data_IF_118645102628
#
_entry.id   IF_118645102628
#
_cell.length_a   1.000
_cell.length_b   1.000
_cell.length_c   1.000
_cell.angle_alpha   90.00
_cell.angle_beta   90.00
_cell.angle_gamma   90.00
#
_symmetry.space_group_name_H-M   'P 1'
#
loop_
_entity.id
_entity.type
_entity.pdbx_description
1 polymer ?
#
# COMPACT_ATOMS: atom_id res chain seq x y z
N UNK A 1 17.00 -0.71 5.60
CA UNK A 1 14.90 -0.50 5.40
C UNK A 1 14.74 -1.63 5.41
N UNK A 2 13.36 -2.03 5.85
CA UNK A 2 12.95 -3.56 5.97
C UNK A 2 11.30 -3.36 4.56
N UNK A 3 11.75 -4.59 3.39
CA UNK A 3 11.12 -4.68 2.18
C UNK A 3 9.86 -5.89 2.58
N UNK A 4 8.69 -5.67 2.44
CA UNK A 4 7.98 -6.94 2.49
C UNK A 4 8.26 -7.92 0.70
N UNK A 5 8.00 -8.89 1.18
CA UNK A 5 8.45 -9.90 -0.03
C UNK A 5 7.03 -9.94 -0.77
N UNK A 6 6.82 -10.44 -2.09
CA UNK A 6 6.26 -10.34 -2.81
C UNK A 6 5.01 -11.61 -2.12
N UNK A 7 6.14 -12.44 -1.46
CA UNK A 7 5.13 -14.18 -0.90
C UNK A 7 4.71 -13.93 0.24
N UNK A 8 4.99 -12.63 0.96
CA UNK A 8 4.42 -12.06 2.41
C UNK A 8 2.96 -11.54 1.72
N UNK A 9 3.27 -10.27 0.89
CA UNK A 9 1.68 -10.02 0.20
C UNK A 9 0.73 -10.82 -0.16
N UNK A 10 1.10 -12.06 -0.87
CA UNK A 10 0.21 -12.84 -1.41
C UNK A 10 -0.08 -13.57 -0.40
N UNK A 11 0.67 -13.95 0.92
CA UNK A 11 -0.36 -15.26 2.52
C UNK A 11 -1.35 -13.82 2.35
N UNK A 12 -0.44 -12.50 2.86
CA UNK A 12 -1.45 -11.33 3.65
C UNK A 12 -2.90 -11.36 2.74
N UNK A 13 -2.96 -11.23 1.38
CA UNK A 13 -3.99 -11.30 0.91
C UNK A 13 -4.85 -12.34 1.03
N UNK A 14 -4.07 -13.74 0.53
CA UNK A 14 -5.41 -14.52 0.85
C UNK A 14 -5.52 -14.96 1.89
N UNK A 15 -5.34 -14.48 2.83
CA UNK A 15 -5.79 -14.78 4.46
C UNK A 15 -6.88 -13.54 5.13
N UNK A 16 -6.80 -12.34 3.99
CA UNK A 16 -7.34 -11.27 4.26
C UNK A 16 -8.83 -11.67 3.46
N UNK A 17 -8.75 -12.10 2.03
CA UNK A 17 -9.80 -12.91 1.34
C UNK A 17 -10.76 -14.29 1.99
N UNK A 18 -10.06 -14.79 2.97
CA UNK A 18 -10.44 -15.96 3.74
C UNK A 18 -10.97 -15.89 4.82
N UNK A 19 -11.11 -13.88 5.69
CA UNK A 19 -11.56 -13.52 6.62
C UNK A 19 -12.97 -13.24 7.02
N UNK A 20 -12.73 -12.41 4.77
CA UNK A 20 -14.07 -12.00 4.60
C UNK A 20 -14.74 -11.85 3.46
N UNK A 21 -14.46 -13.51 3.43
CA UNK A 21 -15.55 -13.90 2.20
C UNK A 21 -15.33 -13.57 0.53
N UNK A 22 -13.87 -12.55 0.96
CA UNK A 22 -13.76 -12.20 -0.76
C UNK A 22 -13.07 -13.25 -1.73
N UNK A 23 -12.94 -12.72 -2.82
CA UNK A 23 -12.06 -14.06 -3.86
C UNK A 23 -10.37 -13.93 -4.11
N UNK A 24 -9.96 -15.34 -3.79
CA UNK A 24 -8.80 -15.15 -3.73
C UNK A 24 -8.03 -14.81 -5.08
N UNK A 25 -6.63 -14.39 -5.96
CA UNK A 25 -6.30 -14.53 -6.92
C UNK A 25 -5.50 -13.05 -7.15
N UNK A 26 -4.62 -13.73 -8.34
CA UNK A 26 -3.86 -12.12 -8.52
C UNK A 26 -4.69 -12.12 -9.95
N UNK A 27 -5.20 -10.75 -10.43
CA UNK A 27 -5.41 -10.21 -11.78
C UNK A 27 -4.45 -10.32 -12.57
N UNK A 28 -3.11 -9.64 -12.47
CA UNK A 28 -2.19 -8.92 -13.11
C UNK A 28 -1.28 -9.22 -12.17
N UNK A 29 -0.04 -10.24 -12.56
CA UNK A 29 0.92 -10.27 -11.54
C UNK A 29 2.22 -9.67 -11.97
N UNK A 30 2.39 -9.16 -13.34
CA UNK A 30 3.22 -7.50 -13.38
C UNK A 30 2.72 -6.80 -12.58
N UNK A 31 1.52 -6.06 -12.15
CA UNK A 31 1.10 -5.20 -11.77
C UNK A 31 1.50 -5.19 -10.76
N UNK A 32 1.52 -6.20 -9.81
CA UNK A 32 1.52 -6.67 -8.05
C UNK A 32 3.13 -6.36 -8.52
N UNK A 33 3.94 -6.98 -9.49
CA UNK A 33 5.70 -6.67 -9.43
C UNK A 33 5.80 -5.27 -9.48
N UNK A 34 5.31 -4.78 -10.28
CA UNK A 34 5.85 -3.12 -10.35
C UNK A 34 5.40 -2.32 -9.29
N UNK A 35 4.25 -2.65 -8.33
CA UNK A 35 3.26 -1.89 -7.34
C UNK A 35 4.93 -2.12 -6.36
N UNK A 36 5.39 -3.21 -6.41
CA UNK A 36 6.57 -3.91 -4.86
C UNK A 36 7.86 -2.64 -5.37
N UNK A 37 8.38 -2.77 -6.32
CA UNK A 37 9.39 -2.49 -6.82
C UNK A 37 9.46 -1.64 -7.15
N UNK A 38 8.27 -0.36 -7.64
CA UNK A 38 8.13 1.09 -7.82
C UNK A 38 8.36 1.61 -6.33
N UNK A 39 8.37 1.22 -5.21
CA UNK A 39 8.23 2.29 -4.44
C UNK A 39 9.81 2.24 -3.98
N UNK A 40 10.69 1.42 -4.38
CA UNK A 40 12.29 1.49 -4.64
C UNK A 40 12.68 1.80 -5.20
N UNK A 41 12.12 2.21 -6.42
CA UNK A 41 12.73 2.44 -8.23
C UNK A 41 13.47 3.72 -7.84
N UNK A 42 14.61 4.04 -8.55
CA UNK A 42 15.33 5.33 -8.53
C UNK A 42 16.08 5.53 -10.14
N UNK A 43 16.98 6.36 -10.07
CA UNK A 43 17.85 6.26 -11.06
C UNK A 43 19.00 6.74 -10.70
N UNK A 44 20.25 5.85 -11.21
CA UNK A 44 21.59 6.39 -10.73
C UNK A 44 21.11 5.70 -9.04
N UNK A 45 22.13 7.03 -8.13
CA UNK A 45 21.99 6.95 -6.95
C UNK A 45 20.86 7.37 -5.82
N UNK A 46 20.28 8.39 -7.07
CA UNK A 46 18.85 8.88 -6.27
C UNK A 46 17.44 7.75 -6.14
N UNK A 47 16.83 7.86 -5.26
CA UNK A 47 15.56 7.13 -4.99
C UNK A 47 14.84 7.96 -5.47
N UNK A 48 13.16 7.43 -6.29
CA UNK A 48 12.35 8.73 -6.37
C UNK A 48 11.91 9.03 -5.28
N UNK A 49 11.43 8.07 -4.43
CA UNK A 49 10.95 8.01 -3.22
C UNK A 49 11.72 7.88 -1.98
N UNK A 50 12.70 8.67 -1.67
CA UNK A 50 13.71 8.28 -0.56
C UNK A 50 13.38 7.94 0.74
N UNK A 51 11.99 8.88 1.32
CA UNK A 51 11.75 8.55 3.11
C UNK A 51 10.84 7.10 2.92
N UNK A 52 10.83 6.13 4.12
CA UNK A 52 10.01 5.76 4.84
C UNK A 52 8.57 5.87 4.51
N UNK A 53 8.36 7.02 4.51
CA UNK A 53 6.98 7.59 4.74
C UNK A 53 6.55 7.91 2.90
N UNK A 54 7.31 7.88 1.91
CA UNK A 54 7.36 8.45 0.58
C UNK A 54 7.18 6.70 0.20
N UNK A 55 7.87 5.36 0.62
CA UNK A 55 7.87 4.50 0.48
C UNK A 55 6.74 3.97 0.99
N UNK A 56 6.26 4.42 1.59
CA UNK A 56 4.73 3.60 2.26
C UNK A 56 3.57 4.38 1.68
N UNK A 57 3.27 5.76 1.04
CA UNK A 57 2.51 6.13 0.50
C UNK A 57 2.41 5.43 -0.72
N UNK A 58 3.66 5.03 -1.28
CA UNK A 58 3.68 4.58 -2.79
C UNK A 58 2.73 3.43 -3.03
N UNK A 59 3.65 2.16 -1.97
CA UNK A 59 3.01 1.14 -1.87
C UNK A 59 1.85 1.21 -1.85
N UNK A 60 1.18 1.51 -0.62
CA UNK A 60 -0.64 2.10 -1.01
C UNK A 60 -1.15 2.46 -1.98
N UNK A 61 -0.68 3.54 -2.47
CA UNK A 61 -0.71 4.67 -3.22
C UNK A 61 -1.10 3.39 -4.77
N UNK A 62 -0.21 2.49 -5.02
CA UNK A 62 -0.03 2.01 -5.85
C UNK A 62 -0.87 0.54 -6.05
N UNK A 63 -0.88 -0.20 -4.96
CA UNK A 63 -1.51 -1.34 -5.06
C UNK A 63 -3.18 -0.85 -4.48
N UNK A 64 -3.52 0.17 -4.22
CA UNK A 64 -4.79 0.19 -4.71
C UNK A 64 -5.54 0.79 -5.95
N UNK A 65 -4.69 1.81 -6.77
CA UNK A 65 -5.04 2.35 -7.98
C UNK A 65 -4.66 1.07 -9.33
N UNK A 66 -3.95 0.21 -9.11
CA UNK A 66 -3.55 -0.48 -10.21
C UNK A 66 -4.30 -1.98 -10.29
N UNK A 67 -5.16 -2.35 -9.67
CA UNK A 67 -5.96 -2.98 -9.19
C UNK A 67 -5.05 -4.64 -9.75
N UNK A 68 -4.50 -5.22 -8.99
CA UNK A 68 -3.19 -6.30 -8.97
C UNK A 68 -4.03 -8.05 -8.68
N UNK A 69 -4.99 -7.37 -7.66
CA UNK A 69 -5.80 -8.43 -7.36
C UNK A 69 -6.87 -8.59 -8.14
N UNK A 70 -7.29 -9.83 -8.12
CA UNK A 70 -9.30 -9.81 -8.33
C UNK A 70 -10.44 -8.94 -6.94
N UNK A 71 -9.65 -9.03 -6.29
CA UNK A 71 -10.52 -8.62 -5.24
C UNK A 71 -9.56 -8.11 -4.23
N UNK A 72 -10.47 -6.90 -3.31
CA UNK A 72 -9.69 -6.52 -2.09
C UNK A 72 -8.38 -5.52 -2.48
N UNK A 73 -8.24 -5.31 -3.51
CA UNK A 73 -7.20 -3.99 -3.12
C UNK A 73 -7.14 -2.51 -2.76
N UNK A 74 -8.37 -2.42 -2.25
CA UNK A 74 -8.52 -1.22 -1.35
C UNK A 74 -7.76 -1.48 0.12
N UNK A 75 -8.23 -2.92 0.52
CA UNK A 75 -8.15 -3.10 1.48
C UNK A 75 -6.46 -3.46 1.91
N UNK A 76 -5.99 -4.14 0.65
CA UNK A 76 -4.89 -4.99 1.21
C UNK A 76 -3.54 -3.85 1.04
N UNK A 77 -3.54 -2.67 -0.09
CA UNK A 77 -2.96 -1.44 0.05
C UNK A 77 -3.24 -0.87 1.07
N UNK A 78 -4.01 -0.28 1.90
CA UNK A 78 -3.89 0.16 3.11
C UNK A 78 -3.07 -0.62 4.34
N UNK A 79 -3.42 -1.92 3.99
CA UNK A 79 -2.98 -2.94 4.84
C UNK A 79 -1.12 -3.25 5.15
N UNK A 80 -1.05 -3.11 3.54
CA UNK A 80 0.49 -3.50 3.51
C UNK A 80 1.09 -1.99 3.71
N UNK A 81 0.83 -0.65 3.35
CA UNK A 81 1.21 0.75 3.90
C UNK A 81 1.70 0.94 5.41
N UNK A 82 0.35 0.71 6.32
CA UNK A 82 0.09 0.25 7.48
C UNK A 82 1.91 -0.44 7.94
N UNK A 83 1.58 -1.77 7.59
CA UNK A 83 2.48 -2.70 8.26
C UNK A 83 3.94 -2.49 7.59
N UNK A 84 3.83 -1.47 6.12
CA UNK A 84 5.42 -1.17 6.05
C UNK A 84 5.73 0.08 6.65
N UNK A 85 5.29 0.85 6.93
CA UNK A 85 5.35 1.98 8.00
C UNK A 85 6.12 1.51 9.28
N UNK A 86 5.14 0.80 9.92
CA UNK A 86 5.44 -0.33 11.46
C UNK A 86 6.74 -0.73 11.44
N UNK A 87 6.79 -1.75 10.58
CA UNK A 87 8.12 -2.73 10.15
C UNK A 87 9.04 -1.81 10.29
N UNK A 88 9.51 -0.07 9.52
CA UNK A 88 10.19 0.70 9.46
C UNK A 88 10.28 1.56 10.50
N UNK A 89 10.01 1.66 11.65
CA UNK A 89 9.50 1.94 12.93
C UNK A 89 8.68 3.48 12.83
N UNK A 90 7.75 3.78 12.01
CA UNK A 90 6.96 4.82 11.95
C UNK A 90 5.37 4.08 12.09
N UNK A 91 5.08 4.86 13.39
CA UNK A 91 3.49 4.12 13.70
C UNK A 91 2.36 5.83 13.28
N UNK A 92 1.27 5.43 13.13
CA UNK A 92 0.36 5.98 12.10
C UNK A 92 -0.81 6.13 13.78
N UNK A 93 -1.34 7.02 13.57
CA UNK A 93 -2.13 7.44 14.49
C UNK A 93 -3.86 7.41 13.78
N UNK A 94 -4.22 6.85 13.93
CA UNK A 94 -5.81 6.69 12.63
C UNK A 94 -6.76 6.05 13.23
N UNK A 95 -7.96 6.28 12.98
CA UNK A 95 -8.96 5.35 13.10
C UNK A 95 -9.43 4.31 11.64
N UNK A 96 -9.93 3.17 12.13
CA UNK A 96 -10.44 2.45 11.00
C UNK A 96 -11.27 3.41 9.97
N UNK A 97 -12.32 3.91 10.49
CA UNK A 97 -13.03 4.90 9.43
C UNK A 97 -12.13 5.29 8.59
N UNK A 98 -11.06 6.69 9.15
CA UNK A 98 -9.95 7.10 8.50
C UNK A 98 -9.58 6.24 7.23
N UNK A 99 -8.97 4.85 7.89
CA UNK A 99 -8.28 3.89 6.94
C UNK A 99 -9.48 3.59 5.71
N UNK A 100 -10.33 3.33 5.87
CA UNK A 100 -11.56 2.81 5.12
C UNK A 100 -11.83 3.94 4.06
N UNK A 101 -11.45 5.26 4.37
CA UNK A 101 -12.01 6.21 3.71
C UNK A 101 -10.84 6.80 2.85
N UNK A 102 -9.63 6.87 3.24
CA UNK A 102 -8.44 6.60 2.24
C UNK A 102 -8.42 6.19 1.29
N UNK A 103 -9.06 4.72 1.89
CA UNK A 103 -9.14 3.66 0.69
C UNK A 103 -9.62 3.92 -0.57
N UNK A 104 -11.26 4.12 -0.31
CA UNK A 104 -11.94 4.70 -1.57
C UNK A 104 -11.67 5.68 -2.06
N UNK A 105 -10.99 7.30 -1.25
CA UNK A 105 -10.48 8.19 -1.98
C UNK A 105 -9.38 7.77 -3.09
N UNK A 106 -8.25 7.33 -2.96
CA UNK A 106 -7.15 6.78 -3.42
C UNK A 106 -8.15 5.77 -4.71
N UNK A 107 -8.85 4.75 -4.28
CA UNK A 107 -9.62 4.37 -5.63
C UNK A 107 -10.68 4.79 -6.61
N UNK A 108 -11.20 5.93 -6.05
CA UNK A 108 -12.10 6.90 -6.99
C UNK A 108 -11.24 8.00 -7.37
N UNK A 109 -9.90 7.89 -7.33
CA UNK A 109 -9.31 9.08 -8.00
C UNK A 109 -9.39 10.70 -7.12
N UNK A 110 -9.93 10.75 -6.10
CA UNK A 110 -9.92 11.90 -5.38
C UNK A 110 -9.09 11.75 -4.31
N UNK A 111 -7.92 11.25 -3.98
CA UNK A 111 -6.95 11.28 -3.36
C UNK A 111 -5.75 10.68 -4.48
N UNK A 112 -4.50 11.11 -4.66
CA UNK A 112 -3.76 11.46 -5.40
C UNK A 112 -2.62 10.71 -4.36
N UNK A 113 -1.14 10.58 -5.42
CA UNK A 113 -0.43 10.15 -4.10
C UNK A 113 0.26 10.65 -3.50
N UNK A 114 -0.07 12.19 -3.90
CA UNK A 114 1.18 13.14 -2.85
C UNK A 114 0.17 13.49 -1.54
N UNK A 115 -1.33 13.65 -2.14
CA UNK A 115 -2.68 13.85 -0.73
C UNK A 115 -2.33 12.51 0.02
N UNK A 116 -1.99 11.26 -0.41
CA UNK A 116 -2.04 10.12 0.83
C UNK A 116 -0.46 10.44 1.38
N UNK A 117 0.64 11.01 1.25
CA UNK A 117 2.08 11.12 1.63
C UNK A 117 1.65 12.45 2.70
N UNK A 118 0.23 13.26 2.55
CA UNK A 118 0.61 13.95 3.13
C UNK A 118 -0.55 13.80 4.53
N UNK A 119 -1.45 12.76 4.07
CA UNK A 119 -2.27 12.41 5.20
C UNK A 119 -1.55 10.87 5.83
N UNK A 120 -0.22 11.00 5.30
CA UNK A 120 0.87 9.92 6.17
C UNK A 120 1.22 10.54 6.89
N UNK A 121 2.06 11.55 6.17
CA UNK A 121 2.94 12.75 7.62
C UNK A 121 1.87 13.74 8.28
N UNK A 122 0.55 13.49 8.35
CA UNK A 122 -0.29 14.07 9.26
C UNK A 122 -0.96 13.40 10.18
N UNK A 123 -0.54 12.22 10.11
CA UNK A 123 -1.36 11.14 11.12
C UNK A 123 -0.20 10.24 11.81
N UNK A 124 1.30 10.80 11.46
CA UNK A 124 2.40 9.81 12.47
C UNK A 124 2.26 10.34 14.17
N UNK A 125 2.46 9.36 14.98
CA UNK A 125 2.28 9.27 16.29
C UNK A 125 3.32 9.83 17.02
#
# INVERSE_FOLDING_TARGET
MIKFSKEKVLLLHQLMAEATGGSVGIRDEGLLDSALEGAFAGFGDQEFYPTKEEKGARLGYTLISNHAFVDGNKRIGVYIMLSFLEMNGIRLQCTDDELVDIGLSVASGRMRYEELLQWVLDHKA
#
